data_IF_026795022758
#
_entry.id   IF_026795022758
#
_cell.length_a   1.000
_cell.length_b   1.000
_cell.length_c   1.000
_cell.angle_alpha   90.00
_cell.angle_beta   90.00
_cell.angle_gamma   90.00
#
_symmetry.space_group_name_H-M   'P 1'
#
loop_
_entity.id
_entity.type
_entity.pdbx_description
1 polymer ?
#
# COMPACT_ATOMS: atom_id res chain seq x y z
N UNK A 1 31.05 4.77 7.50
CA UNK A 1 29.73 5.42 8.36
C UNK A 1 28.80 5.72 6.97
N UNK A 2 29.08 5.43 5.62
CA UNK A 2 28.19 5.88 4.63
C UNK A 2 27.14 4.75 4.02
N UNK A 3 27.22 3.52 4.56
CA UNK A 3 26.21 2.35 4.12
C UNK A 3 25.20 2.02 4.84
N UNK A 4 24.95 2.74 6.26
CA UNK A 4 24.29 2.37 7.53
C UNK A 4 22.73 2.57 6.72
N UNK A 5 22.69 4.04 6.35
CA UNK A 5 21.48 4.58 6.09
C UNK A 5 20.63 4.05 4.91
N UNK A 6 21.19 3.18 3.77
CA UNK A 6 20.57 2.33 2.54
C UNK A 6 19.70 1.21 3.27
N UNK A 7 20.21 0.34 3.99
CA UNK A 7 19.56 -0.51 5.01
C UNK A 7 18.56 -0.57 6.11
N UNK A 8 18.71 0.40 6.70
CA UNK A 8 17.59 1.00 7.43
C UNK A 8 16.58 1.50 6.57
N UNK A 9 16.58 2.29 5.87
CA UNK A 9 15.73 2.81 4.95
C UNK A 9 14.75 1.73 4.03
N UNK A 10 15.89 0.87 3.43
CA UNK A 10 15.12 -0.57 3.37
C UNK A 10 14.27 -1.56 3.93
N UNK A 11 14.87 -1.28 5.22
CA UNK A 11 13.54 -2.47 5.90
C UNK A 11 12.45 -1.44 6.78
N UNK A 12 13.05 0.28 6.57
CA UNK A 12 11.56 0.96 7.22
C UNK A 12 10.75 1.04 5.85
N UNK A 13 10.94 0.72 4.51
CA UNK A 13 10.11 0.69 3.77
C UNK A 13 9.70 -0.57 3.05
N UNK A 14 10.21 -1.98 3.66
CA UNK A 14 9.55 -3.31 3.57
C UNK A 14 8.89 -3.16 4.55
N UNK A 15 9.21 -2.60 5.67
CA UNK A 15 7.98 -2.85 6.67
C UNK A 15 6.32 -1.86 6.46
N UNK A 16 6.84 -0.83 5.45
CA UNK A 16 5.60 -0.20 4.85
C UNK A 16 4.73 -0.99 3.83
N UNK A 17 5.62 -1.57 3.06
CA UNK A 17 5.41 -2.57 2.05
C UNK A 17 4.60 -3.41 2.19
N UNK A 18 5.24 -3.73 3.35
CA UNK A 18 4.35 -5.27 4.00
C UNK A 18 3.01 -4.65 4.94
N UNK A 19 3.30 -3.40 5.82
CA UNK A 19 1.59 -3.28 6.32
C UNK A 19 0.82 -2.28 5.21
N UNK A 20 1.41 -2.67 3.89
CA UNK A 20 0.38 -2.05 3.12
C UNK A 20 -0.42 -3.34 2.09
N UNK A 21 0.69 -4.58 1.67
CA UNK A 21 0.47 -5.60 1.15
C UNK A 21 -0.29 -6.79 1.58
N UNK A 22 -0.67 -6.64 3.00
CA UNK A 22 -1.29 -7.89 3.40
C UNK A 22 -3.19 -7.67 3.73
N UNK A 23 -3.42 -7.98 2.62
CA UNK A 23 -4.78 -7.69 2.35
C UNK A 23 -5.31 -8.66 0.83
N UNK A 24 -6.10 -9.65 1.02
CA UNK A 24 -6.73 -10.83 0.18
C UNK A 24 -7.60 -9.96 -0.04
N UNK A 25 -8.28 -10.72 -1.56
CA UNK A 25 -9.50 -10.03 -2.24
C UNK A 25 -10.60 -11.26 -1.95
N UNK A 26 -12.09 -10.82 -1.50
CA UNK A 26 -13.48 -11.64 -1.92
C UNK A 26 -14.31 -10.57 -2.01
N UNK A 27 -15.04 -10.86 -3.26
CA UNK A 27 -15.81 -9.65 -4.16
C UNK A 27 -17.40 -10.17 -3.54
N UNK A 28 -17.97 -8.77 -3.65
CA UNK A 28 -19.10 -8.66 -3.21
C UNK A 28 -20.43 -7.97 -4.52
N UNK A 29 -21.44 -8.40 -4.63
CA UNK A 29 -22.55 -8.26 -5.45
C UNK A 29 -23.86 -7.65 -4.82
N UNK A 30 -24.22 -6.13 -5.40
CA UNK A 30 -25.75 -5.67 -5.20
C UNK A 30 -25.38 -4.67 -6.11
N UNK A 31 -27.16 -4.40 -7.13
CA UNK A 31 -27.22 -2.95 -8.11
C UNK A 31 -27.74 -1.92 -7.19
N UNK A 32 -27.85 -0.35 -8.27
CA UNK A 32 -28.20 0.88 -7.48
C UNK A 32 -29.17 1.19 -8.13
N UNK A 33 -29.94 2.32 -7.89
CA UNK A 33 -30.72 2.89 -8.30
C UNK A 33 -31.00 4.98 -8.54
N UNK A 34 -31.41 5.72 -9.94
CA UNK A 34 -30.57 6.98 -9.58
C UNK A 34 -31.47 8.34 -9.56
N UNK A 35 -31.14 9.43 -9.21
CA UNK A 35 -31.75 10.20 -9.33
C UNK A 35 -30.92 11.87 -9.89
N UNK A 36 -31.68 12.51 -10.77
CA UNK A 36 -31.06 13.56 -11.82
C UNK A 36 -31.53 14.93 -10.87
N UNK A 37 -30.35 15.78 -11.01
CA UNK A 37 -30.11 17.28 -10.84
C UNK A 37 -30.82 18.58 -11.55
N UNK A 38 -30.65 19.52 -10.94
CA UNK A 38 -31.01 21.34 -11.50
C UNK A 38 -30.58 22.11 -10.34
N UNK A 39 -29.81 23.21 -10.34
CA UNK A 39 -29.07 24.01 -10.66
C UNK A 39 -29.63 25.35 -10.37
N UNK A 40 -29.41 26.61 -10.12
CA UNK A 40 -29.00 27.79 -9.04
C UNK A 40 -28.89 28.92 -9.90
N UNK A 41 -29.21 29.86 -9.60
CA UNK A 41 -28.64 31.52 -10.27
C UNK A 41 -28.80 32.50 -8.93
N UNK A 42 -27.70 33.21 -9.22
CA UNK A 42 -26.84 34.43 -7.86
C UNK A 42 -27.54 35.89 -7.48
N UNK A 43 -27.51 35.86 -6.59
CA UNK A 43 -27.62 37.02 -5.39
C UNK A 43 -26.86 37.04 -4.38
N UNK A 44 -25.64 36.67 -3.67
CA UNK A 44 -25.37 37.32 -2.30
C UNK A 44 -24.00 37.40 -2.35
N UNK A 45 -22.93 38.17 -2.36
CA UNK A 45 -21.50 38.30 -2.17
C UNK A 45 -20.72 38.14 -0.78
N UNK A 46 -21.88 38.96 0.21
CA UNK A 46 -21.10 38.43 1.32
C UNK A 46 -22.13 37.51 2.54
N UNK A 47 -23.35 37.53 2.22
CA UNK A 47 -23.97 36.24 2.89
C UNK A 47 -23.81 35.14 1.84
N UNK A 48 -23.21 34.98 0.74
CA UNK A 48 -22.39 33.52 0.17
C UNK A 48 -20.88 33.63 0.18
N UNK A 49 -20.75 34.66 1.11
CA UNK A 49 -19.05 33.85 1.41
C UNK A 49 -18.98 33.07 2.35
N UNK A 50 -20.26 33.89 3.68
CA UNK A 50 -20.31 32.43 4.65
C UNK A 50 -21.28 31.05 4.55
N UNK A 51 -22.70 31.84 3.39
CA UNK A 51 -22.79 30.41 3.00
C UNK A 51 -21.98 29.43 1.65
N UNK A 52 -21.01 30.44 1.02
CA UNK A 52 -19.97 29.08 0.77
C UNK A 52 -19.29 28.59 1.50
N UNK A 53 -18.54 29.17 2.92
CA UNK A 53 -17.78 28.48 3.86
C UNK A 53 -18.92 27.35 4.56
N UNK A 54 -20.25 27.82 4.74
CA UNK A 54 -20.77 26.54 5.06
C UNK A 54 -21.41 25.46 3.95
N UNK A 55 -21.11 25.95 3.14
CA UNK A 55 -22.02 24.67 2.15
C UNK A 55 -20.70 23.99 1.55
N UNK A 56 -19.50 24.55 1.70
CA UNK A 56 -18.20 24.01 1.86
C UNK A 56 -18.22 22.86 2.80
N UNK A 57 -18.22 22.97 3.83
CA UNK A 57 -18.11 22.13 5.34
C UNK A 57 -19.44 20.87 5.14
N UNK A 58 -20.37 21.67 4.41
CA UNK A 58 -21.57 20.09 4.12
C UNK A 58 -21.29 19.96 2.85
N UNK A 59 -20.91 20.19 2.04
CA UNK A 59 -20.27 19.69 1.22
C UNK A 59 -19.49 18.34 1.45
N UNK A 60 -18.20 18.99 2.57
CA UNK A 60 -17.08 18.12 2.52
C UNK A 60 -17.48 16.81 3.57
N UNK A 61 -18.96 17.42 4.72
CA UNK A 61 -19.05 16.42 5.72
C UNK A 61 -20.05 15.24 4.78
N UNK A 62 -21.02 15.45 3.91
CA UNK A 62 -21.11 14.47 3.02
C UNK A 62 -19.96 13.37 2.86
N UNK A 63 -18.95 14.02 2.10
CA UNK A 63 -17.85 12.90 1.58
C UNK A 63 -17.31 12.48 2.79
N UNK A 64 -17.27 12.99 3.81
CA UNK A 64 -16.52 11.98 5.36
C UNK A 64 -17.99 11.28 5.82
N UNK A 65 -19.17 11.25 5.88
CA UNK A 65 -20.00 10.93 6.10
C UNK A 65 -20.36 9.04 5.00
N UNK A 66 -19.76 9.58 3.81
CA UNK A 66 -19.98 8.71 3.09
C UNK A 66 -21.71 8.17 2.87
N UNK A 67 -21.81 6.59 2.85
CA UNK A 67 -23.42 6.65 2.68
C UNK A 67 -23.90 6.75 4.47
N UNK A 68 -23.68 6.92 5.40
CA UNK A 68 -24.45 7.61 6.59
C UNK A 68 -24.57 8.77 6.33
N UNK A 69 -24.45 9.51 5.16
CA UNK A 69 -24.89 10.73 4.91
C UNK A 69 -26.83 10.53 4.61
N UNK A 70 -27.10 9.66 3.83
CA UNK A 70 -28.46 9.50 3.57
C UNK A 70 -29.11 8.90 4.73
N UNK A 71 -28.51 8.50 6.06
CA UNK A 71 -29.12 7.69 7.20
C UNK A 71 -29.17 8.77 8.75
N UNK A 72 -28.09 9.13 8.97
CA UNK A 72 -28.36 10.42 9.63
C UNK A 72 -29.27 10.82 10.07
N UNK A 73 -29.61 10.99 11.41
CA UNK A 73 -31.03 11.98 11.88
C UNK A 73 -30.48 13.33 11.59
N UNK A 74 -30.75 14.89 11.86
CA UNK A 74 -30.37 15.98 11.80
C UNK A 74 -30.12 16.48 13.15
N UNK A 75 -29.92 15.66 14.05
CA UNK A 75 -28.94 16.17 15.48
C UNK A 75 -27.40 15.22 15.05
N UNK A 76 -27.49 13.98 14.73
CA UNK A 76 -26.69 13.79 14.23
C UNK A 76 -25.70 14.22 12.94
N UNK A 77 -25.84 14.59 12.61
CA UNK A 77 -25.85 15.51 11.55
C UNK A 77 -25.20 16.91 11.67
N UNK A 78 -25.68 17.39 12.60
CA UNK A 78 -25.12 18.58 13.02
C UNK A 78 -24.05 18.33 14.01
N UNK A 79 -24.19 17.04 15.27
CA UNK A 79 -23.35 17.17 16.01
C UNK A 79 -21.72 16.51 14.94
N UNK A 80 -22.15 16.10 13.81
CA UNK A 80 -20.77 15.55 12.64
C UNK A 80 -20.12 17.19 12.28
N UNK A 81 -21.00 17.98 12.03
CA UNK A 81 -20.81 19.21 11.45
C UNK A 81 -20.08 20.40 12.10
N UNK A 82 -20.43 19.62 13.81
CA UNK A 82 -19.64 20.81 15.22
C UNK A 82 -18.17 20.20 14.95
N UNK A 83 -18.02 18.84 14.78
CA UNK A 83 -16.97 17.67 14.68
C UNK A 83 -15.97 18.64 13.91
N UNK A 84 -16.27 18.24 12.63
CA UNK A 84 -15.49 18.55 11.26
C UNK A 84 -15.63 20.61 11.41
N UNK A 85 -16.11 21.17 11.59
CA UNK A 85 -16.57 22.69 11.87
C UNK A 85 -14.58 22.74 12.67
N UNK A 86 -14.79 22.25 13.73
CA UNK A 86 -13.73 22.55 14.89
C UNK A 86 -12.39 22.11 14.32
N UNK A 87 -12.52 20.81 13.36
CA UNK A 87 -11.20 20.23 12.77
C UNK A 87 -10.95 21.21 11.89
N UNK A 88 -12.14 21.74 10.90
CA UNK A 88 -11.09 22.96 9.73
C UNK A 88 -10.66 23.91 10.58
N UNK A 89 -11.05 24.68 11.30
CA UNK A 89 -10.38 25.54 12.14
C UNK A 89 -9.42 25.33 12.70
N UNK A 90 -9.14 24.12 13.15
CA UNK A 90 -7.34 23.64 13.60
C UNK A 90 -6.44 23.39 12.03
N UNK A 91 -7.53 23.01 11.14
CA UNK A 91 -6.52 22.87 10.45
C UNK A 91 -5.91 24.64 9.43
N UNK A 92 -6.99 25.57 9.37
CA UNK A 92 -6.59 26.67 8.92
C UNK A 92 -6.43 27.35 9.76
N UNK A 93 -6.02 27.08 10.75
CA UNK A 93 -4.52 28.21 11.72
C UNK A 93 -3.59 27.26 11.86
N UNK A 94 -3.15 26.18 11.30
CA UNK A 94 -2.01 25.47 11.13
C UNK A 94 -1.07 26.21 10.44
N UNK A 95 0.59 26.90 11.06
CA UNK A 95 1.38 27.01 10.34
C UNK A 95 2.44 26.41 10.08
N UNK A 96 2.36 25.13 10.45
CA UNK A 96 3.49 23.93 9.70
C UNK A 96 2.15 23.00 9.26
N UNK A 97 2.71 21.68 9.08
CA UNK A 97 1.66 20.64 8.56
C UNK A 97 1.75 19.52 9.71
N UNK A 98 2.80 19.73 10.93
CA UNK A 98 2.56 18.73 11.92
C UNK A 98 1.19 19.01 12.90
N UNK A 99 0.14 18.33 13.14
CA UNK A 99 -1.12 18.32 13.77
C UNK A 99 -0.39 18.63 15.08
N UNK A 100 -1.75 20.09 16.25
CA UNK A 100 -1.47 19.64 17.70
C UNK A 100 -2.05 18.70 18.01
N UNK A 101 -1.23 17.97 19.53
CA UNK A 101 -2.49 17.22 20.26
C UNK A 101 -3.57 17.59 20.19
N UNK A 102 -4.17 19.01 20.37
CA UNK A 102 -5.89 18.80 19.89
C UNK A 102 -6.53 18.60 19.31
N UNK A 103 -5.58 18.84 17.80
CA UNK A 103 -5.94 18.00 16.79
C UNK A 103 -6.32 16.75 16.53
N UNK A 104 -5.04 16.03 16.78
CA UNK A 104 -5.19 14.45 17.19
C UNK A 104 -6.34 14.23 17.79
N UNK A 105 -6.32 14.95 18.80
CA UNK A 105 -7.65 14.21 19.57
C UNK A 105 -8.69 14.38 19.13
N UNK A 106 -8.95 15.54 18.70
CA UNK A 106 -10.15 15.76 17.97
C UNK A 106 -10.35 14.96 17.06
N UNK A 107 -10.01 14.80 16.25
CA UNK A 107 -9.42 13.33 14.91
C UNK A 107 -10.01 12.38 15.46
N UNK A 108 -9.66 11.93 16.72
CA UNK A 108 -9.64 10.45 17.51
C UNK A 108 -11.28 10.61 17.97
N UNK A 109 -11.97 11.69 18.97
CA UNK A 109 -13.03 11.58 19.18
C UNK A 109 -14.02 11.62 18.04
N UNK A 110 -13.77 12.54 17.10
CA UNK A 110 -14.39 12.38 15.99
C UNK A 110 -14.73 10.83 15.22
N UNK A 111 -13.45 10.29 14.63
CA UNK A 111 -13.21 8.95 14.04
C UNK A 111 -14.13 8.26 14.91
N UNK A 112 -13.80 8.19 16.39
CA UNK A 112 -14.88 6.97 18.00
C UNK A 112 -16.45 7.61 16.97
N UNK A 113 -16.71 8.40 17.34
CA UNK A 113 -18.31 8.77 17.38
C UNK A 113 -18.48 8.10 15.68
N UNK A 114 -18.26 8.81 14.58
CA UNK A 114 -18.09 8.32 12.79
C UNK A 114 -18.66 6.43 12.91
N UNK A 115 -17.38 5.63 14.21
CA UNK A 115 -17.43 4.44 14.02
C UNK A 115 -18.91 3.86 14.61
N UNK A 116 -19.38 4.89 16.07
CA UNK A 116 -20.20 4.25 16.57
C UNK A 116 -21.80 4.24 16.00
N UNK A 117 -22.09 5.96 14.73
CA UNK A 117 -22.67 6.49 13.41
C UNK A 117 -22.94 4.70 12.80
N UNK A 118 -21.51 4.28 12.20
CA UNK A 118 -21.70 3.26 11.31
C UNK A 118 -22.08 2.44 11.58
N UNK A 119 -21.38 1.71 13.26
CA UNK A 119 -22.59 0.32 13.20
C UNK A 119 -23.59 0.69 13.85
N UNK A 120 -24.37 1.36 14.82
CA UNK A 120 -25.99 1.86 14.62
C UNK A 120 -26.26 1.83 13.19
N UNK A 121 -25.91 1.70 12.02
CA UNK A 121 -26.67 2.15 11.07
C UNK A 121 -26.16 0.86 10.09
N UNK A 122 -25.19 0.33 10.21
CA UNK A 122 -24.60 -1.16 9.74
C UNK A 122 -24.30 -2.02 10.31
N UNK A 123 -25.40 -2.78 11.34
CA UNK A 123 -25.03 -3.28 12.67
C UNK A 123 -24.32 -4.90 12.36
N UNK A 124 -24.18 -5.30 11.06
CA UNK A 124 -22.75 -6.25 10.73
C UNK A 124 -21.53 -5.56 10.51
N UNK A 125 -21.39 -4.05 10.30
CA UNK A 125 -20.46 -3.50 9.88
C UNK A 125 -19.07 -3.57 11.31
N UNK A 126 -19.63 -4.52 12.24
CA UNK A 126 -18.31 -4.62 13.76
C UNK A 126 -18.10 -5.74 13.08
N UNK A 127 -19.02 -6.98 12.96
CA UNK A 127 -18.63 -8.11 12.74
C UNK A 127 -18.11 -8.62 11.66
N UNK A 128 -18.29 -7.77 10.24
CA UNK A 128 -17.64 -7.66 9.04
C UNK A 128 -15.97 -6.76 9.11
N UNK A 129 -15.87 -5.77 9.65
CA UNK A 129 -14.48 -4.88 10.25
C UNK A 129 -13.73 -6.17 11.07
N UNK A 130 -14.22 -6.95 12.23
CA UNK A 130 -13.52 -7.72 12.90
C UNK A 130 -12.94 -8.96 11.80
N UNK A 131 -13.43 -9.22 11.10
CA UNK A 131 -12.98 -10.56 10.39
C UNK A 131 -12.28 -9.82 9.25
N UNK A 132 -12.59 -8.80 8.82
CA UNK A 132 -11.20 -8.07 7.78
C UNK A 132 -9.85 -7.74 8.64
N UNK A 133 -10.21 -7.39 10.04
CA UNK A 133 -9.02 -7.19 11.02
C UNK A 133 -8.53 -8.29 11.38
N UNK A 134 -9.09 -9.74 11.25
CA UNK A 134 -8.38 -11.25 11.97
C UNK A 134 -7.94 -11.22 10.39
N UNK A 135 -8.33 -11.18 9.26
CA UNK A 135 -7.66 -11.42 7.88
C UNK A 135 -6.66 -10.98 7.39
N UNK A 136 -6.60 -9.16 8.06
CA UNK A 136 -5.36 -8.58 7.60
C UNK A 136 -4.87 -8.21 9.28
N UNK A 137 -4.74 -8.65 9.94
CA UNK A 137 -4.00 -9.05 10.96
C UNK A 137 -2.70 -9.15 10.92
N UNK A 138 -1.88 -8.60 11.88
CA UNK A 138 -0.28 -9.27 11.77
C UNK A 138 0.09 -10.58 11.98
N UNK A 139 1.37 -10.73 10.58
CA UNK A 139 1.42 -12.19 10.82
C UNK A 139 2.12 -12.63 12.60
N UNK A 140 1.86 -13.37 12.80
CA UNK A 140 2.27 -14.15 13.76
C UNK A 140 4.03 -14.72 13.67
N UNK A 141 5.37 -14.14 14.15
CA UNK A 141 5.74 -14.11 13.72
C UNK A 141 6.72 -15.88 14.72
N UNK A 142 7.50 -16.44 13.76
CA UNK A 142 8.11 -17.88 14.53
C UNK A 142 9.40 -16.97 15.46
N UNK A 143 9.60 -17.38 15.98
CA UNK A 143 11.09 -17.40 16.96
C UNK A 143 11.94 -18.22 16.07
N UNK A 144 11.41 -19.16 15.29
CA UNK A 144 12.67 -20.33 14.80
C UNK A 144 12.75 -19.02 13.60
N UNK A 145 14.11 -18.81 12.83
CA UNK A 145 14.17 -18.18 11.57
C UNK A 145 15.13 -19.18 10.38
N UNK A 146 14.57 -19.42 9.87
CA UNK A 146 15.65 -20.44 8.81
C UNK A 146 16.76 -19.65 8.52
N UNK A 147 16.71 -18.27 8.38
CA UNK A 147 17.77 -16.94 7.55
C UNK A 147 18.62 -17.23 8.73
N UNK A 148 18.37 -17.17 9.71
CA UNK A 148 19.42 -17.43 11.05
C UNK A 148 20.28 -18.51 11.31
N UNK A 149 19.51 -19.53 10.87
CA UNK A 149 20.14 -21.07 10.84
C UNK A 149 21.06 -21.33 9.88
N UNK A 150 20.88 -20.58 8.56
CA UNK A 150 21.68 -20.77 7.43
C UNK A 150 23.03 -20.22 7.41
N UNK A 151 22.86 -18.92 8.32
CA UNK A 151 24.34 -18.14 8.31
C UNK A 151 25.13 -19.00 10.00
N UNK A 152 24.35 -20.03 10.21
CA UNK A 152 25.13 -20.47 11.62
C UNK A 152 26.63 -20.70 11.60
N UNK A 153 26.98 -21.48 10.39
CA UNK A 153 28.17 -21.93 10.17
C UNK A 153 29.00 -21.23 9.57
N UNK A 154 28.55 -19.74 9.43
CA UNK A 154 29.42 -18.73 8.71
C UNK A 154 30.21 -17.45 10.16
N UNK A 155 29.46 -17.69 10.94
CA UNK A 155 29.47 -16.79 12.30
C UNK A 155 29.87 -17.44 13.57
N UNK A 156 30.05 -17.00 14.67
CA UNK A 156 31.01 -17.58 15.37
C UNK A 156 29.25 -17.87 16.39
N UNK A 157 30.13 -18.81 17.28
CA UNK A 157 28.70 -19.21 18.00
C UNK A 157 28.24 -18.43 19.26
N UNK A 158 28.86 -17.52 19.61
CA UNK A 158 28.43 -16.47 20.31
C UNK A 158 27.76 -15.20 20.07
N UNK A 159 27.93 -14.79 18.80
CA UNK A 159 27.35 -13.88 17.50
C UNK A 159 26.06 -14.82 17.35
N UNK A 160 25.95 -15.78 16.88
CA UNK A 160 25.01 -16.27 16.40
C UNK A 160 23.60 -16.55 17.67
N UNK A 161 24.13 -16.84 18.80
CA UNK A 161 23.46 -17.24 19.94
C UNK A 161 23.06 -15.16 20.57
N UNK A 162 23.94 -14.10 19.90
CA UNK A 162 23.22 -12.99 20.31
C UNK A 162 22.21 -12.58 19.43
N UNK A 163 22.48 -12.87 18.18
CA UNK A 163 21.33 -12.77 16.84
C UNK A 163 20.07 -13.06 17.15
N UNK A 164 20.05 -14.75 18.11
CA UNK A 164 18.64 -15.48 17.89
C UNK A 164 18.41 -14.47 19.16
N UNK A 165 18.77 -14.30 20.48
CA UNK A 165 18.02 -13.33 21.32
C UNK A 165 17.45 -12.28 21.27
N UNK A 166 18.36 -11.50 20.27
CA UNK A 166 17.86 -9.87 19.98
C UNK A 166 16.40 -10.10 19.14
N UNK A 167 16.86 -11.36 18.06
CA UNK A 167 15.77 -11.51 17.30
C UNK A 167 14.26 -12.25 18.04
N UNK A 168 14.22 -12.93 18.83
CA UNK A 168 13.17 -13.18 19.92
C UNK A 168 12.77 -12.12 20.36
N UNK A 169 13.80 -10.77 21.11
CA UNK A 169 12.96 -9.94 21.79
C UNK A 169 12.17 -9.12 20.75
N UNK A 170 13.05 -9.35 19.56
CA UNK A 170 11.73 -8.68 18.59
C UNK A 170 10.65 -8.96 18.70
N UNK A 171 10.55 -10.80 18.08
CA UNK A 171 9.05 -11.26 18.13
C UNK A 171 8.17 -11.01 19.29
N UNK A 172 8.87 -11.33 20.31
CA UNK A 172 8.70 -10.57 21.72
C UNK A 172 7.77 -9.52 22.21
N UNK A 173 8.24 -8.42 21.04
CA UNK A 173 7.65 -6.85 21.13
C UNK A 173 8.83 -6.62 22.57
N UNK A 174 9.89 -7.20 22.70
CA UNK A 174 10.35 -6.05 24.05
C UNK A 174 11.87 -5.75 23.45
N UNK A 175 11.67 -4.99 22.05
CA UNK A 175 13.12 -4.23 21.60
C UNK A 175 12.21 -3.80 19.98
N UNK A 176 12.12 -2.13 20.03
CA UNK A 176 11.97 -1.55 18.57
C UNK A 176 12.27 -2.45 17.63
N UNK A 177 11.36 -2.47 16.37
CA UNK A 177 12.25 -3.13 15.39
C UNK A 177 13.67 -2.46 14.87
N UNK A 178 13.44 -0.93 14.74
CA UNK A 178 14.29 -0.22 14.68
C UNK A 178 15.93 -0.54 15.45
N UNK A 179 15.62 -0.76 16.35
CA UNK A 179 16.67 -1.01 17.39
C UNK A 179 17.54 -2.57 17.18
N UNK A 180 16.34 -3.88 17.09
CA UNK A 180 17.16 -5.02 16.73
C UNK A 180 17.59 -4.97 15.24
N UNK A 181 17.19 -4.60 14.65
CA UNK A 181 17.79 -4.60 13.29
C UNK A 181 19.07 -3.76 13.17
N UNK A 182 19.17 -2.22 13.94
CA UNK A 182 20.84 -2.03 13.74
C UNK A 182 21.55 -2.84 15.03
N UNK A 183 21.40 -3.76 15.82
CA UNK A 183 22.27 -4.39 16.69
C UNK A 183 22.51 -5.44 15.66
N UNK A 184 21.62 -6.65 15.15
CA UNK A 184 21.93 -7.39 14.06
C UNK A 184 22.70 -7.39 12.98
N UNK A 185 22.56 -6.11 12.58
CA UNK A 185 22.81 -5.84 11.41
C UNK A 185 24.47 -5.43 11.90
N UNK A 186 24.87 -4.80 12.93
CA UNK A 186 26.12 -4.64 13.68
C UNK A 186 27.01 -5.87 13.74
N UNK A 187 26.18 -6.41 14.23
CA UNK A 187 27.11 -8.10 14.46
C UNK A 187 27.56 -8.78 12.77
N UNK A 188 26.30 -8.42 11.68
CA UNK A 188 26.83 -9.16 10.58
C UNK A 188 27.78 -8.50 10.04
N UNK A 189 27.86 -7.01 10.16
CA UNK A 189 29.12 -6.61 9.40
C UNK A 189 30.57 -6.83 9.57
N UNK A 190 30.46 -7.54 11.35
CA UNK A 190 31.74 -8.35 11.30
C UNK A 190 32.25 -9.97 10.36
N UNK A 191 31.39 -10.37 9.45
CA UNK A 191 31.54 -11.18 8.60
C UNK A 191 31.14 -11.05 7.21
N UNK A 192 31.27 -9.42 6.80
CA UNK A 192 31.36 -9.21 5.39
C UNK A 192 31.86 -10.15 4.56
N UNK A 193 33.17 -10.19 4.73
CA UNK A 193 34.02 -11.58 3.58
C UNK A 193 32.72 -12.48 3.29
N UNK A 194 32.23 -13.33 4.42
CA UNK A 194 31.40 -14.98 4.38
C UNK A 194 30.39 -14.21 3.93
N UNK A 195 29.58 -13.36 4.25
CA UNK A 195 28.10 -12.93 3.92
C UNK A 195 27.76 -11.24 3.47
N UNK A 196 26.65 -11.61 2.62
CA UNK A 196 26.24 -9.92 2.81
C UNK A 196 25.45 -9.53 3.25
N UNK A 197 25.57 -8.51 4.83
CA UNK A 197 25.20 -8.73 5.82
C UNK A 197 23.60 -7.53 5.15
N UNK A 198 23.65 -6.58 4.17
CA UNK A 198 22.49 -6.10 3.82
C UNK A 198 21.29 -6.83 3.25
N UNK A 199 21.67 -7.80 2.75
CA UNK A 199 20.61 -8.77 2.34
C UNK A 199 20.03 -9.93 3.10
N UNK A 200 21.22 -9.98 4.46
CA UNK A 200 21.22 -11.46 5.49
C UNK A 200 20.10 -10.23 6.30
N UNK A 201 20.30 -9.08 6.37
CA UNK A 201 19.78 -8.51 7.46
C UNK A 201 17.65 -8.62 6.86
N UNK A 202 17.72 -8.20 5.56
CA UNK A 202 16.78 -7.88 4.91
C UNK A 202 15.60 -9.61 4.93
N UNK A 203 16.80 -10.61 5.36
CA UNK A 203 15.73 -11.79 4.95
C UNK A 203 15.51 -12.30 6.17
N UNK A 204 16.12 -12.06 6.98
CA UNK A 204 16.01 -12.34 8.25
C UNK A 204 14.56 -11.80 8.62
N UNK A 205 14.19 -10.19 8.42
CA UNK A 205 12.85 -9.34 8.45
C UNK A 205 12.18 -10.19 7.80
N UNK A 206 12.06 -10.29 6.63
CA UNK A 206 11.15 -10.61 5.56
C UNK A 206 11.02 -12.39 5.58
N UNK A 207 10.98 -13.14 6.52
CA UNK A 207 11.65 -14.78 6.57
C UNK A 207 10.29 -15.04 6.52
N UNK A 208 8.90 -14.53 6.96
CA UNK A 208 7.46 -14.88 6.91
C UNK A 208 6.97 -15.16 5.68
N UNK A 209 7.53 -13.52 5.07
CA UNK A 209 6.85 -13.74 3.09
C UNK A 209 8.46 -15.07 2.41
N UNK A 210 9.08 -15.89 3.30
CA UNK A 210 9.60 -16.30 2.52
C UNK A 210 10.54 -16.72 1.39
N UNK A 211 11.23 -15.26 1.19
CA UNK A 211 11.79 -15.20 0.19
C UNK A 211 12.64 -16.33 -0.28
N UNK A 212 12.21 -16.99 -1.56
CA UNK A 212 12.58 -18.66 -1.71
C UNK A 212 14.17 -18.02 -2.82
N UNK A 213 13.95 -17.32 -3.88
CA UNK A 213 15.10 -17.04 -4.89
C UNK A 213 14.98 -15.81 -5.30
N UNK A 214 16.37 -15.12 -5.70
CA UNK A 214 16.05 -14.30 -5.99
C UNK A 214 17.11 -14.13 -7.66
N UNK A 215 16.90 -12.97 -8.85
CA UNK A 215 16.97 -12.94 -10.22
C UNK A 215 17.28 -11.89 -10.94
N UNK A 216 18.31 -11.85 -11.36
CA UNK A 216 18.73 -9.81 -12.07
C UNK A 216 17.69 -10.46 -13.10
N UNK A 217 17.13 -9.35 -13.54
CA UNK A 217 16.50 -9.06 -15.05
C UNK A 217 18.03 -8.64 -15.77
N UNK A 218 18.02 -8.96 -16.71
CA UNK A 218 18.84 -8.86 -17.96
C UNK A 218 18.15 -7.55 -19.08
N UNK A 219 18.87 -7.03 -19.83
CA UNK A 219 18.76 -6.45 -20.80
C UNK A 219 17.75 -6.61 -21.85
N UNK A 220 17.87 -8.09 -21.97
CA UNK A 220 16.76 -9.31 -22.81
C UNK A 220 15.78 -9.03 -21.99
N UNK A 221 15.50 -8.85 -20.89
CA UNK A 221 13.94 -9.48 -20.04
C UNK A 221 14.22 -10.91 -19.68
N UNK A 222 15.66 -11.48 -20.40
CA UNK A 222 15.57 -12.73 -19.47
C UNK A 222 16.34 -12.83 -17.74
N UNK A 223 16.05 -13.41 -17.06
CA UNK A 223 16.31 -13.76 -15.86
C UNK A 223 17.60 -14.80 -15.48
N UNK A 224 18.52 -13.97 -14.86
CA UNK A 224 19.86 -14.73 -13.79
C UNK A 224 19.46 -14.93 -12.64
N UNK A 225 19.52 -16.40 -12.26
CA UNK A 225 19.65 -16.78 -10.68
C UNK A 225 20.87 -16.18 -10.28
N UNK A 226 20.35 -15.66 -9.09
CA UNK A 226 21.76 -14.85 -8.24
C UNK A 226 22.35 -15.90 -7.30
N UNK A 227 23.13 -15.82 -6.93
CA UNK A 227 23.97 -17.24 -6.34
C UNK A 227 23.59 -16.65 -4.68
N UNK A 228 22.44 -17.72 -3.64
CA UNK A 228 22.10 -17.21 -2.36
C UNK A 228 23.51 -17.03 -1.72
N UNK A 229 24.10 -17.75 -1.86
CA UNK A 229 25.44 -18.57 -1.00
C UNK A 229 25.78 -17.34 0.57
N UNK A 230 25.73 -16.08 -0.15
CA UNK A 230 26.09 -14.85 1.04
C UNK A 230 24.78 -13.98 1.52
N UNK A 231 23.61 -15.22 0.98
CA UNK A 231 22.51 -13.89 1.91
C UNK A 231 21.59 -14.45 2.56
N UNK A 232 21.88 -16.05 3.34
CA UNK A 232 21.42 -16.28 3.98
C UNK A 232 19.99 -17.52 3.49
N UNK A 233 20.37 -17.14 2.72
CA UNK A 233 18.74 -18.35 1.47
C UNK A 233 19.85 -19.41 1.15
N UNK A 234 18.68 -20.51 0.78
CA UNK A 234 19.18 -21.71 0.57
C UNK A 234 19.22 -21.60 -0.59
N UNK A 235 20.36 -22.72 -1.10
CA UNK A 235 20.47 -22.83 -3.03
C UNK A 235 19.16 -23.43 -3.88
N UNK A 236 18.56 -22.96 -4.89
CA UNK A 236 18.16 -23.82 -5.97
C UNK A 236 18.45 -24.54 -6.46
N UNK A 237 17.53 -26.11 -6.66
CA UNK A 237 17.68 -26.85 -7.38
C UNK A 237 18.03 -26.03 -9.06
N UNK A 238 18.20 -27.26 -10.20
CA UNK A 238 18.42 -26.74 -11.62
C UNK A 238 16.87 -27.04 -11.95
N UNK A 239 16.07 -27.53 -11.18
CA UNK A 239 14.57 -28.08 -11.48
C UNK A 239 13.94 -26.52 -11.00
N UNK A 240 13.92 -26.22 -9.90
CA UNK A 240 13.41 -24.76 -9.45
C UNK A 240 13.58 -24.06 -9.78
N UNK A 241 14.99 -23.53 -10.07
CA UNK A 241 15.73 -22.70 -11.18
C UNK A 241 14.68 -22.52 -12.28
N UNK A 242 14.14 -23.46 -13.25
CA UNK A 242 13.60 -23.67 -13.98
C UNK A 242 11.93 -23.17 -14.32
N UNK A 243 11.71 -23.59 -12.99
CA UNK A 243 10.16 -23.66 -12.88
C UNK A 243 9.75 -21.74 -12.37
N UNK A 244 11.07 -21.23 -11.73
CA UNK A 244 10.50 -19.75 -11.65
C UNK A 244 11.00 -19.24 -12.77
N UNK A 245 11.93 -19.31 -13.63
CA UNK A 245 11.95 -18.77 -14.74
C UNK A 245 10.71 -18.38 -15.51
N UNK A 246 9.93 -19.76 -15.15
CA UNK A 246 8.59 -19.61 -16.16
C UNK A 246 8.21 -18.93 -15.65
N UNK A 247 7.29 -18.69 -13.91
CA UNK A 247 7.27 -17.75 -13.52
C UNK A 247 7.42 -15.90 -14.11
N UNK A 248 8.28 -15.75 -13.69
CA UNK A 248 8.96 -14.06 -14.77
C UNK A 248 8.46 -14.90 -15.98
N UNK A 249 8.36 -15.47 -16.90
CA UNK A 249 7.67 -15.35 -18.30
C UNK A 249 6.28 -15.15 -18.09
N UNK A 250 5.09 -15.60 -17.05
CA UNK A 250 4.38 -15.70 -17.42
C UNK A 250 3.31 -13.79 -16.29
N UNK A 251 5.03 -13.66 -16.27
CA UNK A 251 4.39 -11.42 -15.58
C UNK A 251 4.90 -11.27 -17.14
N UNK A 252 5.65 -11.52 -17.61
CA UNK A 252 5.95 -11.21 -19.06
C UNK A 252 4.75 -11.28 -20.05
N UNK A 253 4.13 -11.84 -19.77
CA UNK A 253 2.63 -12.26 -20.56
C UNK A 253 1.55 -11.10 -20.18
N UNK A 254 1.52 -11.12 -19.34
CA UNK A 254 0.91 -9.79 -18.81
C UNK A 254 1.76 -8.09 -19.12
N UNK A 255 2.54 -8.04 -18.51
CA UNK A 255 3.17 -6.53 -18.48
C UNK A 255 4.09 -6.81 -19.98
N UNK A 256 3.86 -5.84 -20.75
CA UNK A 256 4.43 -5.88 -22.25
C UNK A 256 5.99 -5.09 -22.03
N UNK A 257 7.03 -5.53 -21.88
CA UNK A 257 8.66 -5.88 -21.67
C UNK A 257 8.85 -4.09 -21.88
N UNK A 258 8.71 -3.16 -22.64
CA UNK A 258 8.72 -1.52 -23.30
C UNK A 258 8.50 -0.82 -21.89
N UNK A 259 7.58 -1.56 -20.91
CA UNK A 259 7.12 -0.51 -19.29
C UNK A 259 8.39 -1.73 -18.32
N UNK A 260 9.02 -2.71 -18.40
CA UNK A 260 9.67 -3.26 -17.02
C UNK A 260 10.79 -2.72 -17.36
N UNK A 261 11.50 -1.38 -17.89
CA UNK A 261 13.35 -0.60 -18.06
C UNK A 261 13.08 -0.45 -16.53
N UNK A 262 12.59 -0.33 -15.21
CA UNK A 262 12.94 0.46 -14.37
C UNK A 262 13.13 -1.19 -13.02
N UNK A 263 12.37 -2.28 -13.93
CA UNK A 263 12.53 -3.78 -12.95
C UNK A 263 13.84 -4.37 -13.14
N UNK A 264 14.95 -4.10 -12.03
CA UNK A 264 15.98 -4.71 -12.30
C UNK A 264 16.49 -6.09 -11.69
N UNK A 265 15.14 -6.72 -10.43
CA UNK A 265 15.02 -7.66 -9.91
C UNK A 265 13.79 -8.58 -9.93
N UNK A 266 13.86 -9.49 -9.92
CA UNK A 266 12.96 -10.14 -10.16
C UNK A 266 13.08 -11.56 -8.57
N UNK A 267 12.19 -11.52 -7.72
CA UNK A 267 11.95 -12.60 -6.28
C UNK A 267 10.80 -13.05 -6.76
N UNK A 268 11.15 -14.63 -5.62
CA UNK A 268 10.44 -15.73 -6.07
C UNK A 268 10.24 -15.45 -4.00
N UNK A 269 8.88 -15.12 -3.43
CA UNK A 269 8.53 -15.16 -2.53
C UNK A 269 7.64 -16.44 -1.75
N UNK A 270 6.84 -16.89 -0.99
CA UNK A 270 5.80 -17.97 -0.60
C UNK A 270 6.06 -17.89 0.74
N UNK A 271 4.80 -17.58 1.29
CA UNK A 271 3.85 -17.68 2.66
C UNK A 271 3.23 -18.70 2.93
N UNK A 272 2.82 -19.72 1.89
CA UNK A 272 2.16 -20.05 1.63
C UNK A 272 1.36 -20.34 0.27
N UNK A 273 -0.46 -20.69 0.46
CA UNK A 273 -1.63 -20.46 0.51
C UNK A 273 -2.36 -19.59 0.38
N UNK A 274 -2.85 -19.01 -0.23
CA UNK A 274 -3.75 -17.49 0.34
C UNK A 274 -2.72 -16.80 0.94
N UNK A 275 -1.86 -16.27 0.83
CA UNK A 275 -1.31 -15.01 1.44
C UNK A 275 -0.70 -14.34 0.74
N UNK A 276 0.48 -13.44 0.59
CA UNK A 276 0.83 -12.66 -0.22
C UNK A 276 1.49 -12.81 -1.81
N UNK A 277 0.67 -12.54 -2.58
CA UNK A 277 0.26 -13.05 -4.11
C UNK A 277 1.57 -12.22 -4.92
N UNK A 278 1.76 -11.52 -4.91
CA UNK A 278 2.89 -11.00 -5.26
C UNK A 278 2.96 -9.44 -4.31
N UNK A 279 4.35 -8.58 -4.39
CA UNK A 279 4.70 -7.11 -4.35
C UNK A 279 5.59 -6.83 -5.05
N UNK A 280 5.56 -5.24 -5.37
CA UNK A 280 6.77 -4.45 -5.55
C UNK A 280 7.43 -3.72 -4.60
N UNK A 281 8.81 -3.63 -4.83
CA UNK A 281 9.50 -2.65 -4.65
C UNK A 281 10.81 -1.96 -4.56
N UNK A 282 11.16 -0.85 -4.25
CA UNK A 282 11.94 0.00 -4.86
C UNK A 282 13.39 -0.49 -4.61
N UNK A 283 14.51 -0.29 -5.28
CA UNK A 283 16.14 -1.34 -4.78
C UNK A 283 16.76 0.01 -4.53
N UNK A 284 16.42 1.37 -4.86
CA UNK A 284 17.09 2.67 -4.91
C UNK A 284 16.44 3.57 -3.77
N UNK A 285 17.15 4.53 -3.58
CA UNK A 285 16.81 6.08 -2.13
C UNK A 285 15.87 6.68 -2.97
N UNK A 286 15.51 6.99 -4.59
CA UNK A 286 14.84 7.60 -5.37
C UNK A 286 13.98 6.78 -6.29
N UNK A 287 13.80 5.74 -6.46
CA UNK A 287 12.27 4.94 -6.98
C UNK A 287 13.19 4.90 -8.20
N UNK A 288 13.76 4.67 -8.84
CA UNK A 288 14.32 4.45 -10.07
C UNK A 288 14.68 3.05 -10.55
N UNK A 289 15.05 2.43 -9.72
CA UNK A 289 15.41 0.97 -10.03
C UNK A 289 13.92 -0.06 -9.03
N UNK A 290 13.28 -0.77 -9.50
CA UNK A 290 12.70 -1.60 -8.83
C UNK A 290 12.55 -3.08 -9.01
N UNK A 291 12.15 -3.47 -8.51
CA UNK A 291 11.59 -5.21 -7.46
C UNK A 291 9.98 -5.76 -8.09
N UNK A 292 10.23 -6.60 -8.59
CA UNK A 292 8.89 -7.57 -8.55
C UNK A 292 9.09 -8.75 -8.06
N UNK A 293 8.51 -9.39 -6.58
CA UNK A 293 8.23 -10.49 -5.85
C UNK A 293 6.75 -11.55 -6.59
N UNK A 294 6.89 -12.71 -6.80
CA UNK A 294 5.65 -13.37 -7.06
C UNK A 294 5.56 -14.35 -5.70
N UNK A 295 4.46 -14.68 -5.43
CA UNK A 295 4.60 -16.44 -4.85
C UNK A 295 3.70 -17.00 -6.18
N UNK A 296 4.51 -18.23 -6.32
CA UNK A 296 4.12 -19.19 -7.49
C UNK A 296 2.73 -20.17 -6.74
N UNK A 297 2.59 -20.27 -5.58
CA UNK A 297 1.98 -20.84 -5.08
C UNK A 297 0.15 -20.39 -4.91
N UNK A 298 0.29 -19.06 -5.40
CA UNK A 298 -1.12 -17.93 -5.19
C UNK A 298 -1.66 -18.06 -6.71
N UNK A 299 -1.05 -18.06 -7.47
CA UNK A 299 -0.96 -18.08 -8.91
C UNK A 299 -1.80 -19.01 -10.01
N UNK A 300 -2.78 -20.08 -8.85
CA UNK A 300 -3.71 -20.89 -9.28
C UNK A 300 -4.83 -20.86 -10.18
N UNK A 301 -5.20 -19.72 -9.72
CA UNK A 301 -6.76 -18.65 -9.92
C UNK A 301 -5.79 -17.69 -11.09
N UNK A 302 -5.87 -17.60 -12.19
CA UNK A 302 -5.20 -16.84 -13.24
C UNK A 302 -5.95 -15.42 -13.08
N UNK A 303 -7.29 -15.38 -13.19
CA UNK A 303 -7.67 -13.82 -13.28
C UNK A 303 -7.10 -13.08 -11.61
N UNK A 304 -7.54 -13.84 -10.63
CA UNK A 304 -6.56 -13.40 -9.72
C UNK A 304 -4.93 -12.45 -9.81
N UNK A 305 -4.35 -13.88 -10.39
CA UNK A 305 -2.96 -13.61 -10.98
C UNK A 305 -2.64 -12.18 -11.20
N UNK A 306 -3.74 -11.93 -12.56
CA UNK A 306 -3.71 -11.02 -13.72
C UNK A 306 -3.61 -9.84 -13.03
N UNK A 307 -5.20 -9.76 -12.41
CA UNK A 307 -5.22 -8.56 -11.39
C UNK A 307 -3.97 -8.02 -10.57
N UNK A 308 -2.99 -8.78 -9.57
CA UNK A 308 -2.12 -8.68 -8.79
C UNK A 308 -1.31 -8.11 -9.34
N UNK A 309 -0.56 -8.96 -10.41
CA UNK A 309 0.38 -8.35 -11.52
C UNK A 309 0.57 -7.11 -11.93
N UNK A 310 -0.79 -6.32 -12.37
CA UNK A 310 -0.97 -5.30 -12.71
C UNK A 310 -1.64 -4.25 -11.67
N UNK A 311 -1.90 -4.55 -10.44
CA UNK A 311 -2.09 -3.77 -9.56
C UNK A 311 -0.35 -3.47 -8.51
N UNK A 312 0.33 -4.68 -8.62
CA UNK A 312 1.59 -4.28 -8.43
C UNK A 312 2.14 -3.04 -9.30
N UNK A 313 2.17 -3.36 -10.48
CA UNK A 313 2.56 -2.69 -11.13
C UNK A 313 2.08 -1.03 -11.60
N UNK A 314 0.86 -1.19 -10.96
CA UNK A 314 -0.02 -0.03 -10.34
C UNK A 314 0.54 1.21 -9.19
N UNK A 315 1.20 0.42 -8.39
CA UNK A 315 2.41 0.93 -7.34
C UNK A 315 3.28 1.33 -8.32
N UNK A 316 4.38 0.51 -8.96
CA UNK A 316 5.48 0.77 -9.49
C UNK A 316 5.20 2.49 -10.54
N UNK A 317 3.60 2.40 -11.07
CA UNK A 317 3.19 3.49 -12.09
C UNK A 317 2.90 5.00 -11.13
N UNK A 318 2.37 4.47 -9.65
CA UNK A 318 2.10 5.66 -8.81
C UNK A 318 3.49 6.52 -8.01
N UNK A 319 4.52 5.54 -7.69
CA UNK A 319 5.12 5.79 -6.51
C UNK A 319 6.81 5.67 -7.40
N UNK A 320 7.19 5.56 -8.89
CA UNK A 320 8.36 5.81 -9.66
C UNK A 320 9.03 6.99 -8.86
N UNK A 321 10.64 7.27 -9.54
CA UNK A 321 10.95 8.17 -8.84
C UNK A 321 10.75 9.93 -9.96
N UNK A 322 9.77 9.57 -11.03
CA UNK A 322 9.07 11.00 -11.78
C UNK A 322 8.21 11.30 -10.55
N UNK A 323 7.32 10.31 -9.56
CA UNK A 323 6.22 10.30 -9.20
C UNK A 323 6.22 10.72 -7.95
N UNK A 324 6.86 10.41 -7.00
CA UNK A 324 7.37 10.93 -5.75
C UNK A 324 8.98 11.12 -5.33
N UNK A 325 8.90 12.23 -4.34
CA UNK A 325 10.55 11.95 -3.44
C UNK A 325 10.36 10.87 -2.08
N UNK A 326 11.21 10.02 -2.22
CA UNK A 326 11.39 9.61 -0.88
C UNK A 326 12.18 10.67 -0.05
N UNK A 327 11.44 10.52 1.47
CA UNK A 327 12.18 11.25 2.89
C UNK A 327 13.86 10.45 3.03
N UNK A 328 14.59 10.95 2.84
CA UNK A 328 15.72 10.51 3.47
C UNK A 328 15.27 10.47 4.95
N UNK A 329 15.99 10.04 5.88
CA UNK A 329 15.81 9.27 7.34
C UNK A 329 16.72 11.44 7.99
N UNK A 330 15.65 11.60 9.00
CA UNK A 330 16.37 13.04 9.36
C UNK A 330 15.69 14.57 8.27
N UNK A 331 15.27 14.22 7.38
CA UNK A 331 15.03 14.98 6.38
C UNK A 331 13.35 15.69 6.75
N UNK A 332 13.56 17.16 7.31
CA UNK A 332 12.21 17.82 7.50
C UNK A 332 11.73 18.05 6.34
N UNK A 333 10.52 17.52 6.23
CA UNK A 333 9.16 18.20 5.13
C UNK A 333 8.02 18.74 5.64
N UNK A 334 7.86 19.61 5.27
CA UNK A 334 6.69 21.04 5.23
C UNK A 334 5.55 20.46 3.78
N UNK A 335 4.96 19.54 3.77
CA UNK A 335 3.87 19.35 3.06
C UNK A 335 2.63 20.56 3.15
N UNK A 336 2.18 20.99 2.06
CA UNK A 336 0.71 21.53 1.90
C UNK A 336 -0.14 20.34 2.15
N UNK A 337 -1.34 21.16 2.59
CA UNK A 337 -2.51 20.45 2.51
C UNK A 337 -3.10 19.94 1.09
N UNK A 338 -2.42 20.03 0.00
CA UNK A 338 -2.64 19.63 -1.10
C UNK A 338 -1.34 18.28 -1.84
N UNK A 339 -0.77 18.31 -1.17
CA UNK A 339 0.49 17.19 -1.30
C UNK A 339 0.20 16.10 -0.31
N UNK A 340 0.31 14.41 -1.03
CA UNK A 340 0.32 13.60 -0.35
C UNK A 340 1.68 13.13 -0.13
N UNK A 341 1.52 13.03 1.64
CA UNK A 341 2.73 12.49 1.54
C UNK A 341 2.22 10.96 2.87
N UNK A 342 3.37 10.43 2.88
CA UNK A 342 3.18 9.23 3.97
C UNK A 342 4.44 9.50 4.88
N UNK A 343 5.00 8.96 5.49
CA UNK A 343 6.42 8.51 6.37
C UNK A 343 7.52 8.24 5.72
N UNK A 344 7.55 7.71 4.73
CA UNK A 344 8.42 7.76 3.67
C UNK A 344 8.75 8.31 2.56
N UNK A 345 8.07 9.04 2.40
CA UNK A 345 7.21 9.33 0.82
C UNK A 345 6.76 11.04 0.89
N UNK A 346 7.15 11.93 -0.17
CA UNK A 346 5.98 13.10 -1.01
C UNK A 346 5.80 12.85 -2.32
N UNK A 347 4.51 13.10 -2.48
CA UNK A 347 4.47 12.90 -4.04
C UNK A 347 4.53 14.17 -4.55
N UNK A 348 4.67 14.10 -5.75
CA UNK A 348 5.14 15.48 -6.92
C UNK A 348 3.94 16.52 -7.20
N UNK A 349 3.65 17.23 -6.87
CA UNK A 349 2.62 18.07 -7.00
C UNK A 349 1.56 17.67 -8.47
N UNK A 350 2.02 17.51 -9.61
CA UNK A 350 1.75 17.07 -10.52
C UNK A 350 1.68 15.91 -10.73
N UNK A 351 1.84 14.87 -9.80
CA UNK A 351 1.77 13.63 -9.57
C UNK A 351 0.56 12.89 -9.91
N UNK A 352 0.25 11.58 -10.84
CA UNK A 352 -1.12 10.51 -10.44
C UNK A 352 -1.25 10.42 -8.87
N UNK A 353 -0.34 10.20 -8.40
CA UNK A 353 -1.30 9.73 -7.24
C UNK A 353 -1.32 10.98 -5.97
N UNK A 354 -1.16 12.26 -6.76
CA UNK A 354 -1.18 13.25 -5.92
C UNK A 354 -2.47 14.33 -6.35
N UNK A 355 -2.93 13.96 -7.90
CA UNK A 355 -3.88 14.39 -8.03
C UNK A 355 -4.91 12.95 -7.37
N UNK A 356 -4.60 11.75 -7.43
CA UNK A 356 -5.89 10.84 -6.84
C UNK A 356 -6.41 11.17 -5.46
N UNK A 357 -5.17 11.52 -4.56
CA UNK A 357 -5.52 11.86 -3.50
C UNK A 357 -6.02 13.11 -3.37
N UNK A 358 -6.05 14.06 -4.19
CA UNK A 358 -6.93 15.34 -4.21
C UNK A 358 -7.93 15.31 -4.63
N UNK A 359 -8.61 14.22 -5.50
CA UNK A 359 -9.53 14.03 -6.19
C UNK A 359 -10.11 13.29 -5.32
N UNK A 360 -10.03 12.40 -4.41
CA UNK A 360 -10.82 11.33 -3.89
C UNK A 360 -10.25 11.39 -2.59
N UNK A 361 -9.52 11.75 -1.78
CA UNK A 361 -9.41 11.44 -0.76
C UNK A 361 -9.19 12.45 0.62
N UNK A 362 -8.50 13.57 -0.22
CA UNK A 362 -8.21 14.79 1.04
C UNK A 362 -9.35 15.19 1.65
N UNK A 363 -10.47 15.36 1.73
CA UNK A 363 -11.62 15.99 2.50
C UNK A 363 -11.72 14.64 3.46
N UNK A 364 -11.61 13.55 3.71
CA UNK A 364 -11.78 12.59 4.60
C UNK A 364 -10.87 11.81 5.25
N UNK A 365 -9.59 11.72 4.65
CA UNK A 365 -8.46 11.18 4.68
C UNK A 365 -7.64 11.01 6.38
N UNK A 366 -7.91 11.92 7.34
CA UNK A 366 -8.10 12.27 8.47
C UNK A 366 -8.74 11.17 9.18
N UNK A 367 -10.07 10.79 8.71
CA UNK A 367 -10.75 9.44 9.86
C UNK A 367 -10.18 8.17 9.33
N UNK A 368 -9.32 7.76 7.81
CA UNK A 368 -8.96 6.36 7.88
C UNK A 368 -8.13 6.36 9.04
N UNK A 369 -7.00 7.49 8.92
CA UNK A 369 -5.51 7.74 9.80
C UNK A 369 -5.43 7.88 10.81
N UNK A 370 -6.79 8.06 11.44
CA UNK A 370 -7.04 8.12 13.34
C UNK A 370 -6.75 6.54 13.36
N UNK A 371 -7.34 5.72 13.03
CA UNK A 371 -7.12 4.24 13.00
C UNK A 371 -6.66 3.49 11.46
N UNK A 372 -5.67 3.06 11.51
CA UNK A 372 -5.21 2.46 10.03
C UNK A 372 -5.71 1.03 10.34
N UNK A 373 -6.09 0.26 11.63
CA UNK A 373 -6.44 -0.66 11.64
C UNK A 373 -8.07 -1.35 11.43
N UNK A 374 -8.97 -0.24 11.81
CA UNK A 374 -10.05 -0.51 11.89
C UNK A 374 -10.48 -0.55 10.20
N UNK A 375 -11.81 -1.20 9.96
CA UNK A 375 -12.05 -1.44 9.16
C UNK A 375 -13.89 -0.96 8.98
N UNK A 376 -14.24 -0.28 9.88
CA UNK A 376 -15.23 0.51 9.66
C UNK A 376 -15.15 1.64 8.61
N UNK A 377 -14.29 2.22 8.51
CA UNK A 377 -14.01 3.03 7.42
C UNK A 377 -14.63 2.69 6.51
N UNK A 378 -14.36 1.27 5.97
CA UNK A 378 -14.71 0.85 4.41
C UNK A 378 -15.95 1.17 4.61
N UNK A 379 -16.66 0.40 5.36
CA UNK A 379 -18.17 0.02 5.83
C UNK A 379 -19.02 1.82 5.51
N UNK A 380 -18.21 2.71 5.88
CA UNK A 380 -19.46 3.68 5.69
C UNK A 380 -18.46 4.15 4.12
N UNK A 381 -17.95 3.65 3.36
CA UNK A 381 -17.97 4.38 1.94
C UNK A 381 -17.07 3.41 1.38
N UNK A 382 -18.35 1.96 1.41
CA UNK A 382 -18.26 0.96 -0.08
C UNK A 382 -18.66 0.84 -1.08
N UNK A 383 -19.34 1.98 -1.28
CA UNK A 383 -19.62 2.07 -2.69
C UNK A 383 -18.61 3.38 -3.29
N UNK A 384 -18.07 3.46 -2.74
CA UNK A 384 -16.58 4.38 -3.03
C UNK A 384 -15.40 3.87 -3.94
N UNK A 385 -14.91 2.65 -2.80
CA UNK A 385 -14.02 2.14 -2.84
C UNK A 385 -14.22 0.35 -3.89
N UNK A 386 -13.27 0.78 -4.84
CA UNK A 386 -13.58 -0.94 -5.63
C UNK A 386 -13.23 -1.94 -5.54
N UNK A 387 -12.44 -2.39 -3.77
CA UNK A 387 -12.48 -3.56 -2.81
C UNK A 387 -11.86 -2.67 -1.91
N UNK A 388 -12.45 -4.00 -0.57
CA UNK A 388 -12.19 -3.41 1.13
C UNK A 388 -10.65 -3.56 0.64
N UNK A 389 -9.95 -3.39 0.44
CA UNK A 389 -8.43 -3.73 0.03
C UNK A 389 -7.99 -1.64 -0.12
N UNK A 390 -8.67 -1.26 -1.42
CA UNK A 390 -8.38 -0.33 -2.06
C UNK A 390 -8.93 0.74 -0.55
N UNK A 391 -9.61 0.96 0.32
CA UNK A 391 -9.75 1.91 1.34
C UNK A 391 -8.61 1.43 2.25
N UNK A 392 -7.50 0.74 2.08
CA UNK A 392 -7.00 0.92 3.30
C UNK A 392 -5.67 2.15 3.44
N UNK A 393 -4.77 2.41 1.47
CA UNK A 393 -4.51 3.20 1.60
C UNK A 393 -5.00 4.16 0.74
N UNK A 394 -4.00 5.61 0.15
CA UNK A 394 -4.23 6.01 -1.09
C UNK A 394 -3.72 5.48 -2.20
N UNK A 395 -2.19 4.72 -1.90
CA UNK A 395 -1.70 3.71 -2.39
C UNK A 395 -1.93 3.09 -2.88
N UNK A 396 -2.48 2.17 -2.05
CA UNK A 396 -3.59 0.77 -2.57
C UNK A 396 -4.81 1.10 -3.63
N UNK A 397 -5.83 2.13 -3.21
CA UNK A 397 -6.76 2.38 -4.12
C UNK A 397 -6.62 3.01 -5.55
N UNK A 398 -5.28 3.95 -5.53
CA UNK A 398 -4.67 3.87 -6.78
C UNK A 398 -4.43 2.55 -7.48
N UNK A 399 -3.92 1.61 -6.81
CA UNK A 399 -3.22 0.09 -7.75
C UNK A 399 -4.43 -0.28 -7.53
N UNK A 400 -5.36 -0.73 -6.71
CA UNK A 400 -6.37 -1.47 -6.70
C UNK A 400 -7.27 -1.18 -8.22
N UNK A 401 -7.76 0.42 -8.15
CA UNK A 401 -8.78 1.20 -8.97
C UNK A 401 -7.59 0.91 -10.27
N UNK A 402 -6.41 0.89 -10.76
CA UNK A 402 -5.74 1.01 -11.84
C UNK A 402 -6.16 -0.83 -12.59
N UNK A 403 -5.61 -1.31 -11.82
CA UNK A 403 -5.84 -2.90 -12.08
C UNK A 403 -7.24 -3.22 -12.63
N UNK A 404 -8.32 -2.59 -11.77
CA UNK A 404 -10.28 -2.68 -12.24
C UNK A 404 -9.70 -1.76 -13.71
N UNK A 405 -9.64 -0.52 -14.10
CA UNK A 405 -8.77 -0.04 -15.15
C UNK A 405 -8.59 -0.42 -15.89
N UNK A 406 -7.71 -1.44 -16.10
CA UNK A 406 -7.15 -2.30 -17.01
C UNK A 406 -7.99 -3.31 -17.79
N UNK A 407 -8.42 -3.74 -16.24
CA UNK A 407 -9.71 -5.16 -16.29
C UNK A 407 -10.72 -4.91 -15.37
N UNK A 408 -11.54 -4.80 -16.09
CA UNK A 408 -12.65 -3.67 -15.59
C UNK A 408 -13.56 -5.02 -14.95
N UNK A 409 -14.11 -4.73 -13.32
CA UNK A 409 -14.96 -5.19 -12.91
C UNK A 409 -16.71 -5.63 -13.57
N UNK A 410 -17.15 -7.10 -13.11
CA UNK A 410 -18.43 -6.83 -13.82
C UNK A 410 -19.58 -5.92 -13.76
N UNK A 411 -19.43 -5.13 -12.33
CA UNK A 411 -20.47 -4.44 -12.10
C UNK A 411 -19.55 -3.06 -10.87
N UNK A 412 -19.85 -2.16 -10.99
CA UNK A 412 -19.25 -0.71 -10.18
C UNK A 412 -20.18 0.11 -10.11
N UNK A 413 -20.55 0.75 -8.89
CA UNK A 413 -21.22 2.02 -8.69
C UNK A 413 -21.06 2.83 -9.55
N UNK A 414 -21.55 4.08 -9.35
CA UNK A 414 -21.28 5.41 -10.22
C UNK A 414 -19.90 6.03 -9.68
N UNK A 415 -19.68 5.99 -7.75
CA UNK A 415 -18.30 6.49 -7.54
C UNK A 415 -17.45 5.89 -7.35
N UNK A 416 -17.29 4.49 -7.73
CA UNK A 416 -16.35 3.35 -8.21
C UNK A 416 -15.66 3.22 -9.40
N UNK A 417 -16.87 4.04 -10.18
CA UNK A 417 -16.32 4.20 -11.77
C UNK A 417 -15.51 5.63 -11.84
N UNK A 418 -15.83 6.79 -11.43
CA UNK A 418 -15.19 7.89 -11.30
C UNK A 418 -13.64 7.37 -10.97
N UNK A 419 -13.34 7.07 -9.82
CA UNK A 419 -12.67 5.92 -9.52
C UNK A 419 -11.24 5.30 -11.10
N UNK A 420 -12.36 4.41 -11.32
CA UNK A 420 -11.57 3.88 -12.22
C UNK A 420 -11.33 4.85 -13.64
N UNK A 421 -12.18 5.29 -13.79
CA UNK A 421 -12.15 6.54 -14.86
C UNK A 421 -11.46 7.77 -14.91
N UNK A 422 -10.53 7.87 -13.47
CA UNK A 422 -9.77 8.80 -13.30
C UNK A 422 -8.37 8.53 -14.53
N UNK A 423 -7.69 7.39 -14.62
CA UNK A 423 -6.79 7.25 -15.42
C UNK A 423 -6.88 7.59 -17.16
N UNK A 424 -8.45 7.64 -17.37
CA UNK A 424 -8.89 8.13 -18.82
C UNK A 424 -8.28 9.63 -19.37
N UNK A 425 -8.38 10.42 -17.70
CA UNK A 425 -7.47 11.88 -18.14
C UNK A 425 -6.17 11.98 -18.75
N UNK A 426 -5.07 10.64 -18.51
CA UNK A 426 -3.92 10.75 -18.19
C UNK A 426 -3.51 9.65 -20.18
N UNK A 427 -3.37 10.48 -21.18
CA UNK A 427 -3.75 9.46 -22.71
C UNK A 427 -1.77 8.67 -22.49
N UNK A 428 -0.95 8.83 -21.87
CA UNK A 428 0.43 7.53 -21.66
C UNK A 428 -0.60 6.89 -20.76
N UNK A 429 -1.40 6.54 -19.85
CA UNK A 429 -2.35 5.85 -18.59
C UNK A 429 -2.67 4.59 -19.70
N UNK A 430 -3.87 6.07 -20.83
CA UNK A 430 -4.61 5.16 -21.97
C UNK A 430 -3.78 4.19 -22.70
N UNK A 431 -2.72 4.70 -23.05
CA UNK A 431 -1.71 4.38 -24.36
C UNK A 431 -0.79 2.36 -23.75
N UNK A 432 -0.73 2.90 -22.74
CA UNK A 432 -0.06 1.35 -20.95
C UNK A 432 -1.31 0.73 -21.14
N UNK A 433 -2.88 1.00 -21.01
CA UNK A 433 -3.51 0.26 -20.49
C UNK A 433 -4.15 -0.72 -22.39
N UNK A 434 -3.95 -0.08 -23.34
CA UNK A 434 -3.94 -0.43 -24.37
C UNK A 434 -2.98 -1.82 -25.07
N UNK A 435 -1.62 -1.44 -24.25
CA UNK A 435 -0.57 -2.08 -24.61
C UNK A 435 -1.22 -3.40 -23.86
N UNK A 436 -1.08 -2.80 -22.15
CA UNK A 436 -1.26 -4.68 -21.26
C UNK A 436 -2.11 -5.28 -22.18
N UNK A 437 -3.47 -4.80 -22.93
CA UNK A 437 -4.71 -5.56 -23.03
C UNK A 437 -4.15 -6.41 -24.17
N UNK A 438 -3.56 -5.39 -25.33
CA UNK A 438 -2.56 -5.68 -26.73
C UNK A 438 -1.82 -6.88 -26.28
N UNK A 439 -0.61 -7.46 -25.39
CA UNK A 439 0.16 -8.25 -24.75
C UNK A 439 -0.47 -9.19 -24.24
N UNK A 440 -1.77 -9.34 -23.21
CA UNK A 440 -2.24 -10.17 -23.02
C UNK A 440 -3.54 -11.30 -23.92
N UNK A 441 -3.79 -10.54 -24.78
CA UNK A 441 -4.31 -11.19 -25.53
C UNK A 441 -3.55 -12.06 -26.97
N UNK A 442 -2.38 -11.06 -27.37
CA UNK A 442 -0.84 -12.02 -28.06
C UNK A 442 -1.28 -13.38 -27.47
N UNK A 443 -1.07 -13.01 -25.99
CA UNK A 443 -0.27 -14.25 -25.33
C UNK A 443 -1.80 -14.76 -24.85
N UNK A 444 -2.78 -14.96 -25.21
CA UNK A 444 -3.93 -15.57 -25.16
C UNK A 444 -4.40 -15.94 -23.84
N UNK A 445 -3.84 -14.60 -23.02
CA UNK A 445 -4.37 -15.11 -21.30
C UNK A 445 -6.42 -14.26 -21.49
N UNK A 446 -6.31 -13.35 -22.61
CA UNK A 446 -7.75 -12.55 -22.26
C UNK A 446 -8.22 -12.79 -24.08
N UNK A 447 -9.76 -12.92 -23.99
CA UNK A 447 -10.15 -13.18 -25.65
C UNK A 447 -10.20 -12.12 -26.60
#
# INVERSE_FOLDING_TARGET
>A
MKNNNTVMSKLIRSSFLFSLGMILSIVCLVKPVNAETISTSKSDYSHSIQLTVVNSLEERLSKVLGVLDAKLTSDEKAKSLDYLTRLSNLENNRTTYVQTQEEISLIQDFNTYLNELTIKYFPKAESYAKELEDAFGPVTLSKNNEVIENIKSKISNLDYTKINSIYSQYVDNTIESDAAARQIYSILQKYSNKIESDEVLYNIFTVEYGTKARFTIKDDYTVKYQDPARTGLSNLSKADQAKYKRVWAQVRQILPTKYLGAFAEFDISSDGKYGVAAFVEQLDNDGRYWRISVDPADMSNKNEFYHTVIHEFGHYVSLNNTQVKYIKKDEIINPSKDDYYDTSLIANKNSYLNRYYNTFWKEYAFDRNANTLNQLFFCRHYDEFVSEYAATSVAEDFSESFSYYVLPPKNATLKQKERINFFDQFPELVQLKKSILSNMKKNKLIK
#
